data_IF_569530921984
#
_entry.id   IF_569530921984
#
_cell.length_a   1.000
_cell.length_b   1.000
_cell.length_c   1.000
_cell.angle_alpha   90.00
_cell.angle_beta   90.00
_cell.angle_gamma   90.00
#
_symmetry.space_group_name_H-M   'P 1'
#
loop_
_entity.id
_entity.type
_entity.pdbx_description
1 polymer ?
#
# COMPACT_ATOMS: atom_id res chain seq x y z
N UNK A 1 -18.55 13.44 -1.19
CA UNK A 1 -16.83 13.49 -0.39
C UNK A 1 -17.10 14.21 1.00
N UNK A 2 -17.75 15.73 0.82
CA UNK A 2 -17.75 16.22 1.86
C UNK A 2 -18.49 15.67 3.35
N UNK A 3 -19.41 15.41 3.48
CA UNK A 3 -20.12 14.75 4.12
C UNK A 3 -19.80 13.67 4.78
N UNK A 4 -18.71 13.05 4.19
CA UNK A 4 -18.38 11.61 4.52
C UNK A 4 -16.99 11.93 5.07
N UNK A 5 -16.22 13.36 5.13
CA UNK A 5 -15.26 13.74 5.83
C UNK A 5 -15.76 14.30 6.74
N UNK A 6 -16.94 15.09 6.80
CA UNK A 6 -17.56 15.60 8.44
C UNK A 6 -18.09 14.91 9.43
N UNK A 7 -18.33 13.33 8.78
CA UNK A 7 -18.57 12.05 9.83
C UNK A 7 -17.36 11.71 10.54
N UNK A 8 -16.45 11.70 9.78
CA UNK A 8 -15.29 11.07 10.29
C UNK A 8 -14.75 12.73 11.28
N UNK A 9 -14.64 13.36 11.57
CA UNK A 9 -14.12 14.83 12.30
C UNK A 9 -14.36 14.40 13.24
N UNK A 10 -15.68 13.48 14.17
CA UNK A 10 -15.88 13.47 15.67
C UNK A 10 -15.73 12.26 16.02
N UNK A 11 -15.23 11.60 15.07
CA UNK A 11 -15.28 9.98 15.79
C UNK A 11 -14.37 9.96 16.65
N UNK A 12 -14.20 8.76 17.15
CA UNK A 12 -12.86 8.10 18.18
C UNK A 12 -12.34 7.08 17.28
N UNK A 13 -11.27 6.88 16.34
CA UNK A 13 -11.03 5.68 15.81
C UNK A 13 -10.28 5.07 16.59
N UNK A 14 -10.66 3.73 16.66
CA UNK A 14 -10.23 2.88 17.48
C UNK A 14 -9.21 2.02 16.14
N UNK A 15 -8.08 1.18 16.69
CA UNK A 15 -6.72 0.58 15.75
C UNK A 15 -8.19 -0.10 14.71
N UNK A 16 -7.30 -0.62 13.76
CA UNK A 16 -8.48 -1.27 12.30
C UNK A 16 -9.79 -0.45 12.18
N UNK A 17 -10.31 0.13 12.63
CA UNK A 17 -11.15 0.77 12.38
C UNK A 17 -11.42 1.38 10.54
N UNK A 18 -12.07 0.83 9.94
CA UNK A 18 -12.57 0.95 8.55
C UNK A 18 -13.56 1.75 8.24
N UNK A 19 -12.88 2.96 7.29
CA UNK A 19 -14.67 3.85 6.68
C UNK A 19 -15.01 2.62 6.14
N UNK A 20 -16.46 2.52 5.94
CA UNK A 20 -17.64 1.94 5.12
C UNK A 20 -17.95 3.12 4.31
N UNK A 21 -18.24 4.02 4.51
CA UNK A 21 -18.89 4.98 3.65
C UNK A 21 -18.30 5.58 2.78
N UNK A 22 -18.86 5.65 1.25
CA UNK A 22 -18.44 5.85 0.07
C UNK A 22 -17.21 4.81 -0.24
N UNK A 23 -16.76 3.19 0.18
CA UNK A 23 -16.61 2.02 -0.65
C UNK A 23 -17.31 1.77 -1.57
N UNK A 24 -17.28 0.91 -2.86
CA UNK A 24 -15.45 1.02 -3.11
C UNK A 24 -15.00 2.31 -3.64
N UNK A 25 -14.01 3.07 -3.72
CA UNK A 25 -13.40 4.41 -4.11
C UNK A 25 -12.14 3.92 -5.47
N UNK A 26 -11.57 2.95 -4.78
CA UNK A 26 -10.41 2.42 -6.06
C UNK A 26 -10.19 0.76 -5.82
N UNK A 27 -10.23 0.67 -7.26
CA UNK A 27 -10.15 -1.18 -7.13
C UNK A 27 -8.98 -1.59 -7.97
N UNK A 28 -7.95 -2.68 -7.37
CA UNK A 28 -7.41 -3.24 -8.02
C UNK A 28 -7.70 -4.22 -9.61
N UNK A 29 -6.69 -4.26 -10.33
CA UNK A 29 -7.45 -5.58 -11.47
C UNK A 29 -7.54 -6.64 -10.63
N UNK A 30 -7.37 -7.13 -9.83
CA UNK A 30 -6.94 -8.65 -9.33
C UNK A 30 -8.51 -8.16 -8.68
N UNK A 31 -8.97 -7.46 -8.19
CA UNK A 31 -9.99 -7.02 -7.18
C UNK A 31 -11.20 -8.27 -6.87
N UNK A 32 -11.83 -9.18 -8.40
CA UNK A 32 -12.59 -10.03 -8.57
C UNK A 32 -12.10 -11.24 -8.27
N UNK A 33 -10.90 -11.45 -8.46
CA UNK A 33 -10.59 -12.74 -8.08
C UNK A 33 -10.06 -13.14 -6.58
N UNK A 34 -10.01 -11.51 -5.99
CA UNK A 34 -9.24 -11.85 -4.29
C UNK A 34 -10.95 -12.14 -3.75
N UNK A 35 -11.75 -11.29 -4.44
CA UNK A 35 -13.38 -11.40 -4.01
C UNK A 35 -13.43 -13.39 -3.84
N UNK A 36 -13.79 -13.91 -4.85
CA UNK A 36 -13.46 -15.14 -5.17
C UNK A 36 -12.78 -16.03 -4.61
N UNK A 37 -11.45 -15.76 -4.03
CA UNK A 37 -10.63 -16.28 -2.73
C UNK A 37 -11.13 -16.16 -1.08
N UNK A 38 -12.56 -15.34 -1.01
CA UNK A 38 -12.53 -14.81 0.03
C UNK A 38 -11.92 -13.64 1.20
N UNK A 39 -12.14 -13.01 0.16
CA UNK A 39 -10.41 -11.94 0.61
C UNK A 39 -11.48 -11.22 1.90
N UNK A 40 -10.96 -11.06 2.79
CA UNK A 40 -11.31 -9.49 3.79
C UNK A 40 -10.73 -8.30 3.43
N UNK A 41 -11.63 -7.20 2.79
CA UNK A 41 -10.77 -5.84 2.13
C UNK A 41 -10.39 -5.18 3.77
N UNK A 42 -9.75 -4.37 3.93
CA UNK A 42 -9.19 -3.17 4.12
C UNK A 42 -9.68 -1.55 2.98
N UNK A 43 -9.39 -0.51 3.63
CA UNK A 43 -8.85 0.51 2.57
C UNK A 43 -7.75 1.03 3.01
N UNK A 44 -7.05 1.69 2.36
CA UNK A 44 -5.86 2.67 2.09
C UNK A 44 -5.76 3.58 1.17
N UNK A 45 -5.80 4.58 1.80
CA UNK A 45 -5.68 5.98 0.19
C UNK A 45 -6.71 5.62 -0.60
N UNK A 46 -7.96 5.16 -0.27
CA UNK A 46 -8.98 4.69 -0.84
C UNK A 46 -9.20 3.04 -2.18
N UNK A 47 -7.92 2.71 -1.74
CA UNK A 47 -7.69 1.48 -2.43
C UNK A 47 -8.50 0.20 -1.82
N UNK A 48 -9.50 -0.47 -2.28
CA UNK A 48 -9.49 -1.80 -1.46
C UNK A 48 -8.80 -2.53 -1.31
N UNK A 49 -7.98 -2.89 -0.31
CA UNK A 49 -6.99 -3.87 0.18
C UNK A 49 -6.86 -4.96 0.67
N UNK A 50 -6.76 -6.33 0.22
CA UNK A 50 -6.64 -7.31 0.70
C UNK A 50 -5.63 -7.38 2.47
N UNK A 51 -6.59 -7.34 3.34
CA UNK A 51 -5.90 -7.83 4.66
C UNK A 51 -5.76 -9.32 5.20
N UNK A 52 -6.63 -9.74 4.88
CA UNK A 52 -6.24 -11.62 4.38
C UNK A 52 -7.17 -12.48 3.89
N UNK A 53 -6.99 -13.71 3.92
CA UNK A 53 -7.99 -14.60 2.79
C UNK A 53 -8.42 -15.52 3.85
N UNK A 54 -9.45 -16.03 3.82
CA UNK A 54 -10.32 -17.15 4.43
C UNK A 54 -10.89 -17.86 3.06
N UNK A 55 -10.43 -18.70 2.94
CA UNK A 55 -10.53 -19.81 1.40
C UNK A 55 -12.33 -20.38 2.10
N UNK A 56 -13.00 -20.57 0.97
CA UNK A 56 -13.92 -21.10 1.36
C UNK A 56 -15.35 -20.47 1.78
N UNK A 57 -14.87 -19.23 2.24
CA UNK A 57 -15.97 -18.39 3.31
C UNK A 57 -16.01 -16.88 2.22
N UNK A 58 -17.14 -16.34 2.09
CA UNK A 58 -17.73 -14.93 1.33
C UNK A 58 -16.50 -13.97 1.88
N UNK A 59 -16.43 -12.98 0.86
CA UNK A 59 -15.49 -12.41 0.83
C UNK A 59 -16.54 -10.94 1.49
N UNK A 60 -15.93 -9.86 2.29
CA UNK A 60 -16.30 -9.30 2.89
C UNK A 60 -15.14 -8.02 3.20
N UNK A 61 -15.81 -6.82 3.70
CA UNK A 61 -14.62 -5.40 4.50
C UNK A 61 -14.88 -5.87 5.83
N UNK A 62 -13.84 -5.38 5.90
CA UNK A 62 -13.04 -5.22 7.45
C UNK A 62 -13.78 -4.24 8.00
N UNK A 63 -14.11 -4.12 9.40
CA UNK A 63 -14.79 -3.07 10.01
C UNK A 63 -15.89 -3.26 11.05
N UNK A 64 -17.47 -4.07 9.92
CA UNK A 64 -18.50 -3.48 10.49
C UNK A 64 -18.82 -5.28 11.61
N UNK A 65 -17.65 -6.24 11.98
CA UNK A 65 -18.40 -6.85 13.00
C UNK A 65 -17.04 -6.99 13.75
N UNK A 66 -16.29 -5.69 13.84
CA UNK A 66 -15.27 -6.07 15.19
C UNK A 66 -15.03 -5.35 16.33
N UNK A 67 -16.64 -5.46 16.70
CA UNK A 67 -17.11 -4.94 18.15
C UNK A 67 -16.15 -5.44 19.42
N UNK A 68 -15.50 -6.58 19.17
CA UNK A 68 -15.41 -7.51 20.18
C UNK A 68 -13.34 -7.03 20.47
N UNK A 69 -13.37 -5.61 19.90
CA UNK A 69 -11.71 -5.45 20.23
C UNK A 69 -11.43 -5.24 21.77
N UNK A 70 -10.49 -5.94 22.10
CA UNK A 70 -9.92 -5.68 23.30
C UNK A 70 -8.22 -5.82 23.62
N UNK A 71 -7.92 -6.02 24.91
CA UNK A 71 -6.42 -6.78 24.83
C UNK A 71 -5.82 -7.80 24.65
N UNK A 72 -6.98 -8.74 23.46
CA UNK A 72 -7.09 -10.05 23.81
C UNK A 72 -6.51 -10.27 21.99
N UNK A 73 -6.03 -11.55 21.48
CA UNK A 73 -5.41 -11.86 20.25
C UNK A 73 -6.69 -11.45 19.16
N UNK A 74 -6.37 -11.23 18.32
CA UNK A 74 -7.65 -10.88 16.93
C UNK A 74 -7.74 -11.57 16.52
N UNK A 75 -9.59 -11.88 16.17
CA UNK A 75 -10.07 -13.03 15.52
C UNK A 75 -9.09 -13.36 14.40
N UNK A 76 -8.21 -12.95 13.75
CA UNK A 76 -7.72 -13.17 12.63
C UNK A 76 -6.50 -13.45 12.63
N UNK A 77 -5.80 -13.51 13.94
CA UNK A 77 -4.66 -14.10 13.97
C UNK A 77 -3.92 -14.88 13.71
N UNK A 78 -4.86 -16.23 13.87
CA UNK A 78 -4.43 -17.49 12.96
C UNK A 78 -4.23 -17.64 11.99
N UNK A 79 -5.34 -17.27 10.75
CA UNK A 79 -5.21 -16.90 9.59
C UNK A 79 -4.29 -16.40 9.13
N UNK A 80 -4.14 -14.82 9.25
CA UNK A 80 -2.70 -14.24 9.00
C UNK A 80 -1.36 -15.57 9.23
N UNK A 81 -1.44 -15.95 10.50
CA UNK A 81 -0.28 -16.97 10.85
C UNK A 81 -0.20 -17.84 9.94
N UNK A 82 -1.15 -18.55 9.56
CA UNK A 82 -1.64 -19.45 8.41
C UNK A 82 -0.59 -19.06 7.06
N UNK A 83 -1.39 -17.85 6.55
CA UNK A 83 -0.17 -17.20 5.30
C UNK A 83 0.66 -16.62 5.44
N UNK A 84 1.13 -16.15 6.75
CA UNK A 84 3.04 -15.99 7.00
C UNK A 84 3.74 -16.90 6.86
N UNK A 85 3.03 -18.59 7.46
CA UNK A 85 3.90 -19.68 7.19
C UNK A 85 3.78 -20.24 5.90
N UNK A 86 2.76 -20.11 5.27
CA UNK A 86 2.89 -20.33 3.42
C UNK A 86 3.35 -19.69 3.00
N UNK A 87 3.98 -18.31 2.99
CA UNK A 87 4.89 -17.58 2.53
C UNK A 87 6.23 -17.93 3.28
N UNK A 88 6.66 -18.07 4.06
CA UNK A 88 7.83 -18.74 4.50
C UNK A 88 8.39 -20.20 3.69
N UNK A 89 7.07 -21.09 3.74
CA UNK A 89 7.27 -22.61 3.72
C UNK A 89 7.42 -23.11 2.06
N UNK A 90 6.55 -22.03 1.75
CA UNK A 90 6.25 -22.21 0.07
C UNK A 90 6.28 -21.19 -0.76
N UNK A 91 4.65 -20.41 -1.20
CA UNK A 91 4.99 -19.59 -2.20
C UNK A 91 3.60 -18.24 -1.81
N UNK A 92 3.66 -17.19 -2.05
CA UNK A 92 2.53 -16.21 -1.87
C UNK A 92 2.52 -14.92 -2.93
N UNK A 93 1.20 -14.64 -2.94
CA UNK A 93 0.99 -13.39 -4.05
C UNK A 93 0.75 -12.31 -3.40
N UNK A 94 1.43 -11.08 -3.43
CA UNK A 94 0.57 -10.14 -2.77
C UNK A 94 0.26 -8.80 -3.81
N UNK A 95 -1.04 -8.73 -3.68
CA UNK A 95 -1.38 -7.35 -4.42
C UNK A 95 -1.05 -6.05 -4.29
N UNK A 96 0.12 -5.43 -4.71
CA UNK A 96 0.79 -3.92 -4.40
C UNK A 96 0.02 -2.99 -5.47
N UNK A 97 -1.10 -3.58 -5.90
CA UNK A 97 -1.51 -2.86 -7.17
C UNK A 97 -1.85 -1.02 -6.62
N UNK A 98 -2.00 -0.90 -5.66
CA UNK A 98 -2.50 0.80 -4.53
C UNK A 98 -1.18 1.04 -4.21
N UNK A 99 -0.25 0.80 -4.46
CA UNK A 99 1.24 1.49 -4.43
C UNK A 99 1.35 2.26 -5.84
N UNK A 100 1.63 3.86 -5.58
CA UNK A 100 2.23 4.26 -7.50
C UNK A 100 3.55 3.87 -7.95
N UNK A 101 3.54 3.97 -9.48
CA UNK A 101 5.03 3.01 -10.02
C UNK A 101 4.82 4.48 -10.93
N UNK A 102 6.03 5.04 -11.08
CA UNK A 102 6.83 6.24 -11.87
C UNK A 102 7.82 5.68 -12.74
N UNK A 103 7.90 6.05 -13.70
CA UNK A 103 8.68 5.82 -15.03
C UNK A 103 9.09 6.97 -15.45
N UNK A 104 10.60 6.97 -14.56
CA UNK A 104 11.33 8.32 -14.77
C UNK A 104 12.99 8.18 -16.11
N UNK A 105 12.60 8.40 -17.25
CA UNK A 105 13.64 8.12 -18.15
C UNK A 105 14.27 9.64 -19.09
N UNK A 106 15.49 9.64 -19.41
CA UNK A 106 15.63 10.08 -20.49
C UNK A 106 17.63 10.84 -19.80
N UNK A 107 18.32 11.52 -20.53
CA UNK A 107 19.91 11.83 -20.06
C UNK A 107 19.88 12.63 -18.48
N UNK A 108 19.07 13.50 -18.36
CA UNK A 108 18.94 13.52 -16.72
C UNK A 108 18.61 12.80 -15.84
N UNK A 109 17.90 11.56 -15.94
CA UNK A 109 17.53 10.51 -15.11
C UNK A 109 17.68 10.86 -13.72
N UNK A 110 19.13 10.56 -13.66
CA UNK A 110 20.04 9.72 -12.84
C UNK A 110 20.23 11.36 -11.85
N UNK A 111 20.36 12.64 -12.39
CA UNK A 111 20.62 13.72 -11.98
C UNK A 111 19.46 14.34 -11.28
N UNK A 112 18.55 14.46 -11.78
CA UNK A 112 17.10 14.79 -11.32
C UNK A 112 16.77 13.57 -9.93
N UNK A 113 16.88 12.43 -10.12
CA UNK A 113 16.70 11.76 -8.88
C UNK A 113 17.69 11.86 -8.06
N UNK A 114 19.01 11.87 -7.92
CA UNK A 114 19.95 12.35 -6.99
C UNK A 114 19.69 13.63 -6.19
N UNK A 115 19.02 14.52 -6.92
CA UNK A 115 18.70 15.74 -6.94
C UNK A 115 17.61 15.66 -5.33
N UNK A 116 16.67 15.08 -5.84
CA UNK A 116 15.27 14.69 -5.52
C UNK A 116 15.42 13.52 -4.04
N UNK A 117 16.20 13.16 -4.17
CA UNK A 117 16.35 11.93 -3.31
C UNK A 117 17.37 11.83 -2.37
N UNK A 118 17.56 11.38 -0.86
CA UNK A 118 18.31 11.35 0.05
C UNK A 118 19.95 10.86 -0.38
N UNK A 119 19.66 9.38 -0.97
CA UNK A 119 20.49 8.13 -1.24
C UNK A 119 21.16 8.37 -2.63
N UNK A 120 22.49 7.80 -2.59
CA UNK A 120 23.13 7.51 -3.87
C UNK A 120 22.25 6.89 -4.52
N UNK A 121 21.81 7.05 -5.67
CA UNK A 121 21.32 6.26 -6.78
C UNK A 121 21.90 6.20 -8.24
N UNK A 122 23.52 6.54 -8.18
CA UNK A 122 24.08 6.34 -9.41
C UNK A 122 24.70 5.22 -9.30
N UNK A 123 24.32 4.10 -9.19
CA UNK A 123 24.33 2.32 -8.94
C UNK A 123 24.53 1.92 -9.94
N UNK A 124 24.28 0.61 -9.51
CA UNK A 124 24.92 0.06 -11.40
C UNK A 124 23.47 -0.69 -11.82
N UNK A 125 23.25 -1.02 -12.92
CA UNK A 125 21.56 -1.17 -13.28
C UNK A 125 21.07 -2.57 -12.92
N UNK A 126 20.08 -2.49 -12.34
CA UNK A 126 19.88 -3.66 -11.41
C UNK A 126 19.67 -3.25 -10.22
N UNK A 127 20.30 -2.67 -9.77
CA UNK A 127 20.07 -1.60 -8.10
C UNK A 127 18.44 -1.46 -7.69
N UNK A 128 18.56 -1.43 -6.40
CA UNK A 128 16.88 -1.55 -6.10
C UNK A 128 17.69 -0.86 -4.52
N UNK A 129 17.04 0.59 -4.09
CA UNK A 129 17.52 1.33 -3.12
C UNK A 129 15.76 1.74 -2.84
N UNK A 130 16.35 1.55 -1.86
CA UNK A 130 15.50 2.71 -0.61
C UNK A 130 15.93 3.71 0.28
N UNK A 131 14.91 4.75 -0.42
CA UNK A 131 15.50 6.04 0.28
C UNK A 131 14.01 7.31 0.18
N UNK A 132 14.70 8.52 0.94
CA UNK A 132 13.48 9.33 1.08
C UNK A 132 13.56 10.43 -0.47
N UNK A 133 12.54 11.17 -0.64
CA UNK A 133 12.39 12.55 -0.99
C UNK A 133 12.55 13.23 0.17
N UNK A 134 12.77 14.61 -0.61
CA UNK A 134 12.88 15.76 0.62
C UNK A 134 12.82 17.02 0.11
N UNK A 135 11.70 17.76 0.40
CA UNK A 135 11.88 18.86 0.09
C UNK A 135 13.04 20.17 0.61
N UNK A 136 12.93 21.04 0.01
CA UNK A 136 14.28 22.18 0.00
C UNK A 136 14.51 22.71 1.08
N UNK A 137 13.41 22.03 2.46
CA UNK A 137 14.41 22.47 4.08
C UNK A 137 14.57 20.75 4.36
N UNK A 138 14.59 20.53 4.08
CA UNK A 138 15.28 18.65 4.33
C UNK A 138 14.04 18.07 4.77
N UNK A 139 12.06 18.12 4.45
CA UNK A 139 11.45 17.53 5.26
C UNK A 139 11.36 16.66 4.27
N UNK A 140 10.54 15.35 4.77
CA UNK A 140 10.65 14.26 4.06
C UNK A 140 9.21 14.11 3.26
N UNK A 141 9.24 14.45 2.10
CA UNK A 141 7.90 14.17 1.17
C UNK A 141 7.30 13.07 0.68
N UNK A 142 8.18 11.75 0.54
CA UNK A 142 7.53 10.94 0.35
C UNK A 142 8.43 10.01 0.37
N UNK A 143 8.16 8.26 0.77
CA UNK A 143 9.54 7.40 0.90
C UNK A 143 9.51 6.80 -0.57
N UNK A 144 10.44 6.35 -0.78
CA UNK A 144 10.55 5.73 -2.59
C UNK A 144 11.12 4.33 -2.26
N UNK A 145 11.06 3.62 -3.30
CA UNK A 145 11.92 2.65 -3.89
C UNK A 145 12.31 3.00 -5.34
N UNK A 146 13.79 3.25 -5.62
CA UNK A 146 13.98 3.24 -6.87
C UNK A 146 14.76 2.16 -7.40
N UNK A 147 14.25 1.75 -8.53
CA UNK A 147 15.04 0.46 -9.19
C UNK A 147 15.94 0.68 -10.33
N UNK A 148 17.44 1.04 -10.80
CA UNK A 148 17.70 1.11 -12.11
C UNK A 148 17.39 0.27 -13.03
N UNK A 149 16.64 0.34 -13.91
CA UNK A 149 16.47 -0.33 -15.49
C UNK A 149 17.69 -0.28 -16.38
N UNK A 150 18.09 0.66 -16.33
CA UNK A 150 18.86 0.97 -18.20
C UNK A 150 19.45 2.23 -17.28
N UNK A 151 20.66 2.86 -17.74
CA UNK A 151 21.30 3.69 -18.05
C UNK A 151 21.14 4.93 -18.00
N UNK A 152 20.05 5.57 -18.60
CA UNK A 152 18.98 7.02 -18.48
C UNK A 152 17.45 6.26 -17.68
N UNK A 153 17.08 4.81 -17.17
CA UNK A 153 15.75 4.50 -17.26
C UNK A 153 15.70 3.89 -15.74
N UNK A 154 14.66 4.66 -14.92
CA UNK A 154 14.92 4.31 -13.28
C UNK A 154 12.88 3.71 -13.26
N UNK A 155 12.62 3.08 -12.35
CA UNK A 155 11.72 2.83 -11.82
C UNK A 155 11.76 3.22 -10.60
N UNK A 156 10.81 4.24 -9.95
CA UNK A 156 10.05 4.43 -8.70
C UNK A 156 9.04 3.65 -8.43
N UNK A 157 9.05 3.27 -6.75
CA UNK A 157 7.45 3.37 -6.22
C UNK A 157 7.34 3.91 -5.16
N UNK A 158 5.95 4.21 -5.07
CA UNK A 158 5.79 5.17 -3.53
C UNK A 158 4.27 4.60 -3.03
N UNK A 159 4.22 4.96 -1.53
CA UNK A 159 2.83 4.70 -0.88
C UNK A 159 1.94 5.09 -1.44
N UNK A 160 0.73 4.41 -1.58
CA UNK A 160 -0.39 4.85 -2.05
C UNK A 160 -1.34 6.23 -1.86
N UNK A 161 -0.94 6.73 -0.57
CA UNK A 161 -1.07 8.40 -0.05
C UNK A 161 -0.16 9.23 -0.93
N UNK A 162 1.12 8.73 -1.30
CA UNK A 162 1.80 9.85 -2.20
C UNK A 162 1.39 9.92 -3.62
N UNK A 163 1.15 9.07 -4.09
CA UNK A 163 0.11 9.37 -5.30
C UNK A 163 -0.76 10.11 -5.66
N UNK A 164 -1.31 11.09 -4.96
CA UNK A 164 -2.62 12.00 -4.75
C UNK A 164 -1.82 13.31 -4.86
N UNK A 165 -0.59 13.68 -4.27
CA UNK A 165 -0.49 15.58 -3.75
C UNK A 165 1.01 15.20 -5.06
N UNK A 166 0.87 14.32 -5.92
CA UNK A 166 1.92 14.94 -7.32
C UNK A 166 1.17 15.51 -8.36
#
# INVERSE_FOLDING_TARGET
AGEQVYCFYYRLRYPYDQDERGRPTRLSALHSRLQEAGTVFGVKSGFERAEYVEPGRPWRRMGADQREWGWGRMPFFDVIGEEHRALRETAGLIDLSSFGKLAIEGPDACALLQFACDAELDRPVGSVIYTQMLDRRGGVVADVTVTRLAEDRYRMVTGAGAVATD
#
